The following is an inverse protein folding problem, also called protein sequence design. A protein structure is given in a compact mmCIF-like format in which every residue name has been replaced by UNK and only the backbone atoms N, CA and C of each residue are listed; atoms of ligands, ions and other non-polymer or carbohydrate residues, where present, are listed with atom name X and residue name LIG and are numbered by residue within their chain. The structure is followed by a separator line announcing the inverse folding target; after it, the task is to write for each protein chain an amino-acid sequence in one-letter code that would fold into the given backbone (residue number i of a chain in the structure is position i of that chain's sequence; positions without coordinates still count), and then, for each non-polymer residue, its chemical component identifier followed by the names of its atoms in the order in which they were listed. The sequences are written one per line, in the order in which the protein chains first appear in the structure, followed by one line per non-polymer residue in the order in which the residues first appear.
data_IF_140500872436
#
_entry.id   IF_140500872436
#
_cell.length_a   1.000
_cell.length_b   1.000
_cell.length_c   1.000
_cell.angle_alpha   90.00
_cell.angle_beta   90.00
_cell.angle_gamma   90.00
#
_symmetry.space_group_name_H-M   'P 1'
#
loop_
_entity.id
_entity.type
_entity.pdbx_description
1 polymer ?
#
# COMPACT_ATOMS: atom_id res chain seq x y z
N UNK A 1 8.96 4.23 21.77
CA UNK A 1 9.35 5.33 19.65
C UNK A 1 9.12 4.46 19.05
N UNK A 2 8.35 4.34 18.07
CA UNK A 2 8.08 3.14 16.96
C UNK A 2 9.19 3.16 15.93
N UNK A 3 9.87 2.48 15.69
CA UNK A 3 10.53 1.92 14.73
C UNK A 3 10.54 1.50 13.33
N UNK A 4 10.58 1.53 12.55
CA UNK A 4 9.98 1.03 11.05
C UNK A 4 11.87 0.71 10.18
N UNK A 5 11.01 -0.42 9.63
CA UNK A 5 12.52 0.21 8.64
C UNK A 5 11.85 -0.24 7.49
N UNK A 6 12.77 0.83 6.89
CA UNK A 6 12.01 1.17 5.44
C UNK A 6 12.97 1.01 4.07
N UNK A 7 12.50 0.45 3.11
CA UNK A 7 13.20 -0.28 2.09
C UNK A 7 12.78 0.65 0.87
N UNK A 8 12.95 1.57 -0.27
CA UNK A 8 12.01 2.30 -1.22
C UNK A 8 13.30 1.72 -2.69
N UNK A 9 12.18 1.19 -3.45
CA UNK A 9 12.70 0.50 -4.60
C UNK A 9 12.62 1.67 -5.73
N UNK A 10 13.38 1.54 -6.57
CA UNK A 10 13.25 2.69 -7.71
C UNK A 10 13.75 1.75 -9.28
N UNK A 11 12.92 2.36 -10.31
CA UNK A 11 12.87 1.95 -11.01
C UNK A 11 14.17 1.84 -11.87
N UNK A 12 15.22 2.36 -11.67
CA UNK A 12 16.69 1.78 -12.47
C UNK A 12 17.20 0.42 -11.58
N UNK A 13 16.84 0.28 -10.62
CA UNK A 13 17.01 -0.71 -9.54
C UNK A 13 16.82 -1.77 -10.40
N UNK A 14 17.59 -2.48 -11.80
CA UNK A 14 17.08 -3.60 -12.46
C UNK A 14 17.52 -4.95 -11.68
N UNK A 15 17.76 -5.13 -10.40
CA UNK A 15 18.44 -6.02 -9.43
C UNK A 15 17.38 -5.85 -8.20
N UNK A 16 16.81 -7.31 -7.83
CA UNK A 16 15.56 -6.80 -7.12
C UNK A 16 16.06 -6.87 -5.84
N UNK A 17 17.86 -6.94 -5.21
CA UNK A 17 18.09 -6.86 -4.32
C UNK A 17 18.73 -5.08 -4.10
N UNK A 18 18.81 -4.20 -5.33
CA UNK A 18 18.99 -2.92 -4.77
C UNK A 18 18.41 -2.32 -4.40
N UNK A 19 17.72 -1.80 -2.53
CA UNK A 19 17.37 -0.99 -2.37
C UNK A 19 18.40 0.23 -1.59
N UNK A 20 17.47 1.57 -1.88
CA UNK A 20 18.36 2.76 -1.83
C UNK A 20 18.41 3.39 -0.67
N UNK A 21 17.19 3.11 -0.10
CA UNK A 21 17.13 3.12 2.02
C UNK A 21 16.77 2.26 2.45
N UNK A 22 17.65 1.40 3.47
CA UNK A 22 17.63 0.61 4.33
C UNK A 22 18.12 1.25 5.26
N UNK A 23 17.13 1.50 6.44
CA UNK A 23 17.45 1.96 7.79
C UNK A 23 16.10 1.74 8.67
N UNK A 24 16.37 1.79 9.70
CA UNK A 24 15.32 2.16 10.93
C UNK A 24 15.15 3.31 11.18
N UNK A 25 13.62 3.58 11.18
CA UNK A 25 13.10 5.29 11.10
C UNK A 25 12.00 5.49 12.30
N UNK A 26 12.16 7.07 12.51
CA UNK A 26 10.62 7.19 13.38
C UNK A 26 9.46 7.30 12.55
N UNK A 27 8.16 7.37 13.38
CA UNK A 27 6.89 7.98 11.79
C UNK A 27 7.36 9.39 11.26
N UNK A 28 7.82 10.22 11.82
CA UNK A 28 7.63 11.79 11.40
C UNK A 28 8.99 11.26 9.99
N UNK A 29 9.92 10.36 10.79
CA UNK A 29 11.28 10.61 9.05
C UNK A 29 10.40 9.54 7.76
N UNK A 30 9.49 8.62 8.59
CA UNK A 30 9.20 7.84 7.47
C UNK A 30 7.99 8.53 6.20
N UNK A 31 7.35 9.36 6.97
CA UNK A 31 6.96 10.44 6.33
C UNK A 31 7.29 11.49 5.52
N UNK A 32 8.28 12.36 5.99
CA UNK A 32 9.32 13.30 5.32
C UNK A 32 9.54 11.98 4.30
N UNK A 33 10.34 11.17 4.35
CA UNK A 33 10.50 10.47 3.08
C UNK A 33 9.76 9.99 2.03
N UNK A 34 8.79 9.31 2.70
CA UNK A 34 7.58 9.63 1.33
C UNK A 34 6.80 10.89 0.50
N UNK A 35 7.26 11.69 1.46
CA UNK A 35 6.80 13.58 1.04
C UNK A 35 7.53 13.99 0.01
N UNK A 36 9.14 13.75 0.64
CA UNK A 36 9.89 13.90 -0.23
C UNK A 36 9.93 13.03 -1.54
N UNK A 37 9.65 11.53 -2.07
CA UNK A 37 9.79 10.95 -3.03
C UNK A 37 8.79 11.83 -3.97
N UNK A 38 9.70 12.25 -5.20
CA UNK A 38 9.11 12.83 -6.83
C UNK A 38 8.48 12.00 -7.35
N UNK A 39 7.48 11.32 -7.02
CA UNK A 39 6.54 10.34 -7.73
C UNK A 39 6.14 10.77 -8.67
N UNK A 40 6.01 11.83 -9.46
CA UNK A 40 5.60 11.78 -11.02
C UNK A 40 7.12 12.26 -11.72
N UNK A 41 8.37 12.17 -10.72
CA UNK A 41 9.52 11.87 -11.90
C UNK A 41 9.64 10.80 -11.83
N UNK A 42 9.44 9.74 -10.87
CA UNK A 42 9.64 8.17 -10.52
C UNK A 42 8.42 7.52 -11.84
N UNK A 43 7.59 7.72 -12.16
CA UNK A 43 6.81 7.97 -13.02
C UNK A 43 7.34 7.30 -14.23
N UNK A 44 8.08 8.97 -14.61
CA UNK A 44 8.22 8.89 -16.01
C UNK A 44 9.69 8.17 -16.11
N UNK A 45 10.36 7.96 -15.34
CA UNK A 45 11.25 6.97 -15.11
C UNK A 45 11.06 5.57 -15.17
N UNK A 46 10.03 5.57 -14.57
CA UNK A 46 9.86 3.80 -14.73
C UNK A 46 9.39 3.73 -16.31
N UNK A 47 8.58 4.61 -17.08
CA UNK A 47 7.93 4.56 -17.99
C UNK A 47 9.03 4.87 -19.36
N UNK A 48 10.12 5.10 -19.21
CA UNK A 48 11.30 5.68 -19.70
C UNK A 48 12.17 4.18 -20.24
N UNK A 49 12.45 3.63 -18.67
CA UNK A 49 13.50 2.63 -18.68
C UNK A 49 12.32 1.46 -18.58
N UNK A 50 11.28 1.02 -19.15
CA UNK A 50 10.21 0.04 -18.51
C UNK A 50 11.17 -1.15 -17.43
N UNK A 51 11.00 -0.16 -16.24
CA UNK A 51 11.58 -0.38 -15.12
C UNK A 51 11.03 -1.01 -14.26
N UNK A 52 11.71 -1.66 -13.58
CA UNK A 52 10.60 -2.23 -12.20
C UNK A 52 9.85 -1.26 -11.83
N UNK A 53 8.75 -1.68 -10.81
CA UNK A 53 7.93 -0.87 -10.38
C UNK A 53 8.62 0.18 -8.96
N UNK A 54 8.24 1.54 -8.88
CA UNK A 54 8.77 2.10 -7.88
C UNK A 54 8.19 1.74 -6.70
N UNK A 55 8.35 1.39 -5.39
CA UNK A 55 7.85 1.07 -3.73
C UNK A 55 8.52 1.57 -2.75
N UNK A 56 7.50 2.35 -2.19
CA UNK A 56 8.02 2.45 -0.61
C UNK A 56 7.14 1.58 0.32
N UNK A 57 8.44 0.51 1.09
CA UNK A 57 8.15 -0.42 1.71
C UNK A 57 8.41 -0.10 3.23
N UNK A 58 7.09 -0.29 4.31
CA UNK A 58 7.75 -0.16 5.34
C UNK A 58 7.34 -1.42 6.01
N UNK A 59 8.43 -1.69 7.02
CA UNK A 59 8.06 -2.91 8.49
C UNK A 59 7.73 -2.05 9.17
N UNK A 60 6.93 -2.59 10.15
CA UNK A 60 6.62 -2.13 11.71
C UNK A 60 8.02 -3.52 12.82
N UNK A 61 8.97 -2.05 13.37
CA UNK A 61 9.80 -3.87 13.98
C UNK A 61 9.33 -4.28 15.14
N UNK A 62 8.21 -3.80 15.57
CA UNK A 62 7.26 -4.23 16.69
C UNK A 62 6.40 -5.73 16.58
N UNK A 63 5.52 -5.32 15.66
CA UNK A 63 4.51 -6.78 14.61
C UNK A 63 5.10 -7.36 13.83
N UNK A 64 6.36 -7.06 13.20
CA UNK A 64 6.71 -7.58 12.19
C UNK A 64 6.25 -7.42 10.91
N UNK A 65 4.98 -6.58 10.81
CA UNK A 65 3.94 -6.47 10.23
C UNK A 65 4.41 -5.26 8.45
N UNK A 66 3.84 -5.73 7.87
CA UNK A 66 4.96 -4.94 6.63
C UNK A 66 3.51 -4.20 5.87
N UNK A 67 3.60 -2.30 5.39
CA UNK A 67 2.85 -2.10 4.46
C UNK A 67 4.14 -1.60 2.46
N UNK A 68 3.30 -2.60 1.80
CA UNK A 68 4.22 -1.72 0.77
C UNK A 68 3.55 -0.59 -0.17
N UNK A 69 3.76 0.35 -0.43
CA UNK A 69 3.25 1.38 -1.55
C UNK A 69 3.69 1.31 -2.68
N UNK A 70 3.12 1.19 -4.12
CA UNK A 70 3.28 0.85 -5.32
C UNK A 70 2.42 1.85 -5.90
N UNK A 71 3.86 2.81 -6.73
CA UNK A 71 3.60 3.51 -7.93
C UNK A 71 2.64 2.52 -9.35
N UNK A 72 1.56 3.11 -9.59
CA UNK A 72 0.94 2.09 -10.92
C UNK A 72 1.08 2.79 -11.97
N UNK A 73 2.31 2.67 -12.80
CA UNK A 73 2.63 3.12 -13.74
C UNK A 73 1.76 2.88 -15.71
N UNK A 74 0.83 2.25 -15.17
CA UNK A 74 0.19 1.27 -16.21
C UNK A 74 -1.13 2.13 -15.76
N UNK A 75 -1.14 2.46 -14.96
CA UNK A 75 -2.79 3.00 -14.26
C UNK A 75 -3.65 4.04 -16.27
N UNK A 76 -4.58 3.55 -15.84
CA UNK A 76 -5.60 4.46 -17.40
C UNK A 76 -5.36 6.05 -17.20
N UNK A 77 -5.88 6.28 -15.59
CA UNK A 77 -5.89 7.64 -15.49
C UNK A 77 -4.64 8.58 -16.00
N UNK A 78 -4.77 9.69 -15.95
CA UNK A 78 -3.28 10.78 -16.30
C UNK A 78 -3.29 11.16 -14.78
N UNK A 79 -3.48 10.83 -13.61
CA UNK A 79 -3.53 11.43 -12.08
C UNK A 79 -2.22 9.79 -12.03
N UNK A 80 -1.22 10.47 -11.02
CA UNK A 80 -0.59 9.14 -10.25
C UNK A 80 -1.39 8.87 -9.46
N UNK A 81 -1.89 7.16 -9.72
CA UNK A 81 -2.69 5.90 -9.19
C UNK A 81 -1.34 4.98 -8.42
N UNK A 82 -2.08 4.68 -6.96
CA UNK A 82 -1.02 3.47 -6.18
C UNK A 82 -2.03 1.92 -6.15
N UNK A 83 -1.26 1.29 -5.20
CA UNK A 83 -1.29 0.13 -5.23
C UNK A 83 -1.12 0.03 -3.77
N UNK A 84 -1.80 -0.31 -2.84
CA UNK A 84 -1.07 -0.67 -1.38
C UNK A 84 -1.54 -2.39 -0.86
N UNK A 85 -0.44 -2.71 -0.35
CA UNK A 85 -0.37 -4.61 -0.25
C UNK A 85 0.11 -4.22 1.39
N UNK A 86 -0.54 -4.88 1.73
CA UNK A 86 0.21 -5.85 3.27
C UNK A 86 -0.09 -6.53 3.67
N UNK A 87 0.34 -7.36 5.02
CA UNK A 87 0.21 -8.70 5.26
C UNK A 87 -0.80 -8.48 6.75
N UNK A 88 -1.58 -7.33 6.80
CA UNK A 88 -2.37 -7.14 7.92
C UNK A 88 -3.46 -8.12 7.32
N UNK A 89 -3.71 -9.06 8.55
CA UNK A 89 -4.90 -9.91 8.50
C UNK A 89 -6.00 -9.68 9.30
N UNK A 90 -7.20 -9.51 8.07
CA UNK A 90 -8.52 -8.93 8.08
C UNK A 90 -9.59 -10.20 8.11
N UNK A 91 -10.49 -9.95 9.01
CA UNK A 91 -11.62 -11.02 8.91
C UNK A 91 -12.96 -10.42 8.23
N UNK A 92 -13.00 -11.16 7.04
CA UNK A 92 -14.39 -10.20 6.25
C UNK A 92 -15.30 -11.39 6.22
N UNK A 93 -16.37 -10.78 6.15
CA UNK A 93 -17.99 -11.82 5.85
C UNK A 93 -17.93 -11.68 4.46
N UNK A 94 -17.97 -12.70 3.97
CA UNK A 94 -18.29 -13.50 2.69
C UNK A 94 -19.35 -13.89 2.61
N UNK A 95 -20.69 -13.16 1.73
CA UNK A 95 -21.99 -14.17 1.40
C UNK A 95 -21.39 -15.13 0.28
N UNK A 96 -21.96 -16.33 0.67
CA UNK A 96 -21.77 -17.39 -0.87
C UNK A 96 -23.18 -16.89 -1.44
N UNK A 97 -23.29 -17.61 -2.89
CA UNK A 97 -23.58 -17.26 -4.16
C UNK A 97 -25.41 -17.38 -4.29
N UNK A 98 -25.74 -18.15 -2.76
CA UNK A 98 -27.15 -17.99 -2.59
C UNK A 98 -27.21 -16.87 -1.71
N UNK A 99 -26.71 -15.97 -0.71
CA UNK A 99 -26.70 -14.77 -0.05
C UNK A 99 -27.38 -15.77 1.06
N UNK A 100 -27.90 -17.02 1.55
CA UNK A 100 -28.40 -17.15 2.61
C UNK A 100 -27.46 -17.80 3.89
N UNK A 101 -25.91 -17.94 3.38
CA UNK A 101 -24.77 -18.10 4.01
C UNK A 101 -23.82 -17.33 4.21
N UNK A 102 -23.34 -16.35 5.26
CA UNK A 102 -22.53 -15.48 5.57
C UNK A 102 -21.17 -16.68 5.79
N UNK A 103 -19.83 -16.38 5.26
CA UNK A 103 -18.91 -17.07 5.93
C UNK A 103 -17.75 -15.96 6.10
N UNK A 104 -17.37 -16.56 7.67
CA UNK A 104 -16.00 -15.31 7.85
C UNK A 104 -14.64 -16.17 7.02
N UNK A 105 -14.36 -15.27 6.64
CA UNK A 105 -12.55 -15.62 5.80
C UNK A 105 -11.19 -14.92 6.34
N UNK A 106 -10.22 -15.05 6.02
CA UNK A 106 -9.42 -14.58 6.62
C UNK A 106 -9.01 -14.06 5.53
N UNK A 107 -8.20 -12.84 5.01
CA UNK A 107 -7.36 -12.05 3.89
C UNK A 107 -7.06 -11.15 4.30
N UNK A 108 -5.94 -10.46 3.44
CA UNK A 108 -4.90 -9.51 4.00
C UNK A 108 -5.42 -7.86 3.12
N UNK A 109 -4.92 -6.90 3.66
CA UNK A 109 -5.47 -5.42 3.05
C UNK A 109 -4.78 -5.18 2.21
N UNK A 110 -5.45 -5.13 0.84
CA UNK A 110 -4.75 -4.71 -0.32
C UNK A 110 -5.78 -3.76 -0.85
N UNK A 111 -5.36 -2.82 -1.28
CA UNK A 111 -6.64 -1.40 -2.10
C UNK A 111 -5.30 -1.10 -3.46
N UNK A 112 -6.06 -1.20 -4.63
CA UNK A 112 -5.93 -0.63 -5.88
C UNK A 112 -6.30 0.82 -6.11
N UNK A 113 -5.74 1.39 -7.65
CA UNK A 113 -5.95 2.66 -7.62
C UNK A 113 -6.30 3.85 -6.45
N UNK A 114 -5.54 4.38 -5.88
CA UNK A 114 -5.44 5.08 -4.85
C UNK A 114 -4.85 6.32 -5.21
N UNK A 115 -5.22 7.18 -4.87
CA UNK A 115 -4.26 8.85 -5.27
C UNK A 115 -3.42 8.79 -4.18
N UNK A 116 -2.71 10.03 -4.59
CA UNK A 116 -1.20 9.94 -3.52
C UNK A 116 -1.73 10.42 -1.71
N UNK A 117 -2.64 10.96 -2.22
CA UNK A 117 -3.61 11.57 -0.44
C UNK A 117 -3.66 10.49 -0.04
N UNK A 118 -4.72 9.20 -0.82
CA UNK A 118 -5.47 7.96 0.09
C UNK A 118 -4.06 7.05 0.49
N UNK A 119 -3.43 7.35 -0.62
CA UNK A 119 -1.97 6.36 0.00
C UNK A 119 -1.43 6.30 1.35
N UNK A 120 -0.97 8.10 1.52
CA UNK A 120 -0.14 8.38 2.48
C UNK A 120 -1.69 8.63 3.45
N UNK A 121 -2.65 8.71 3.90
CA UNK A 121 -3.47 8.92 4.91
C UNK A 121 -3.36 7.16 5.21
N UNK A 122 -3.43 6.21 4.86
CA UNK A 122 -3.07 4.57 4.90
C UNK A 122 -1.95 4.47 5.54
N UNK A 123 -0.71 4.83 4.89
CA UNK A 123 0.32 5.09 5.85
C UNK A 123 0.43 5.57 6.78
N UNK A 124 -0.13 6.77 7.06
CA UNK A 124 -0.30 7.35 8.66
C UNK A 124 -1.17 6.19 9.18
N UNK A 125 -1.99 6.13 9.25
CA UNK A 125 -2.93 5.15 9.66
C UNK A 125 -2.01 3.50 10.27
N UNK A 126 -1.70 2.86 9.60
CA UNK A 126 -0.12 2.10 9.33
C UNK A 126 0.62 2.43 10.40
N UNK A 127 1.70 3.60 10.58
CA UNK A 127 2.51 4.20 10.91
C UNK A 127 1.97 4.19 12.41
N UNK A 128 0.50 5.00 13.05
CA UNK A 128 0.10 5.14 14.11
C UNK A 128 -0.40 3.39 15.06
N UNK A 129 -0.80 2.43 14.14
CA UNK A 129 -0.89 1.28 14.56
C UNK A 129 -2.39 1.32 14.61
N UNK A 130 -2.99 1.99 14.01
CA UNK A 130 -4.54 2.07 13.92
C UNK A 130 -5.35 1.78 12.49
N UNK A 131 -4.34 -0.16 13.19
CA UNK A 131 -4.88 -1.06 12.09
C UNK A 131 -6.46 -1.13 12.18
N UNK A 132 -7.44 -0.54 12.88
CA UNK A 132 -8.71 -0.85 12.91
C UNK A 132 -9.39 -0.12 11.89
N UNK A 133 -8.58 1.18 11.80
CA UNK A 133 -9.01 2.22 10.76
C UNK A 133 -9.03 1.41 8.99
N UNK A 134 -7.70 0.78 8.97
CA UNK A 134 -7.14 0.55 7.57
C UNK A 134 -8.34 -1.03 7.34
N UNK A 135 -8.82 -1.38 8.04
CA UNK A 135 -9.47 -2.88 8.50
C UNK A 135 -11.35 -2.55 7.93
N UNK A 136 -11.24 -1.43 8.33
CA UNK A 136 -12.68 -0.66 7.90
C UNK A 136 -12.83 -0.12 6.54
N UNK A 137 -11.85 0.49 6.55
CA UNK A 137 -11.33 1.10 4.96
C UNK A 137 -11.39 0.09 3.56
N UNK A 138 -10.64 -0.97 4.32
CA UNK A 138 -10.95 -2.22 3.33
C UNK A 138 -11.71 -3.05 3.19
N UNK A 139 -12.88 -2.97 4.32
CA UNK A 139 -14.31 -3.61 4.32
C UNK A 139 -15.24 -2.78 3.36
N UNK A 140 -15.29 -1.38 3.67
CA UNK A 140 -15.88 -0.40 2.74
C UNK A 140 -15.52 -0.64 1.54
N UNK A 141 -13.98 -0.67 1.05
CA UNK A 141 -13.40 -0.87 -0.37
C UNK A 141 -14.21 -1.94 -0.47
N UNK A 142 -14.20 -3.26 0.21
CA UNK A 142 -15.28 -4.37 -0.52
C UNK A 142 -16.40 -4.48 -0.75
N UNK A 143 -16.78 -3.63 -0.20
CA UNK A 143 -18.57 -3.25 0.03
C UNK A 143 -18.96 -2.40 -1.27
N UNK A 144 -18.51 -1.47 -2.09
CA UNK A 144 -18.67 -1.05 -3.38
C UNK A 144 -18.57 -1.51 -4.47
N UNK A 145 -16.83 -2.68 -4.20
CA UNK A 145 -16.79 -3.33 -5.78
C UNK A 145 -18.44 -4.50 -5.50
N UNK A 146 -18.83 -4.58 -4.38
CA UNK A 146 -19.87 -5.49 -4.90
C UNK A 146 -20.97 -5.10 -5.47
N UNK A 147 -21.51 -3.78 -5.19
CA UNK A 147 -22.45 -3.06 -5.22
C UNK A 147 -22.41 -2.87 -7.43
N UNK A 148 -21.13 -2.16 -7.68
CA UNK A 148 -21.14 -2.25 -9.39
C UNK A 148 -21.90 -3.18 -9.89
N UNK A 149 -21.66 -4.31 -9.43
CA UNK A 149 -22.49 -5.76 -10.06
C UNK A 149 -23.58 -6.44 -9.69
N UNK A 150 -24.10 -5.77 -8.57
CA UNK A 150 -26.12 -6.03 -8.69
C UNK A 150 -26.99 -5.28 -9.51
#
# INVERSE_FOLDING_TARGET
MNQFELKIRYPHQMNRNEIDAMGTFDLTTILSKFEEMSWRQQLVRQLQLNGADTSFIVTDLDTDQTLAITLDAYAKSQQLEFKLDSDLVVIVPKKDVFGLVTRKTKDTIAFKQLSLARAKDYLIAFLNRDIVILEQKYKDNLSKGIKVHS
#
